data_IF_486950404848
#
_entry.id   IF_486950404848
#
_cell.length_a   1.000
_cell.length_b   1.000
_cell.length_c   1.000
_cell.angle_alpha   90.00
_cell.angle_beta   90.00
_cell.angle_gamma   90.00
#
_symmetry.space_group_name_H-M   'P 1'
#
loop_
_entity.id
_entity.type
_entity.pdbx_description
1 polymer ?
#
# COMPACT_ATOMS: atom_id res chain seq x y z
N UNK A 1 -21.31 -8.32 -26.52
CA UNK A 1 -19.96 -8.03 -27.11
C UNK A 1 -19.97 -6.41 -26.72
N UNK A 2 -19.45 -6.62 -25.33
CA UNK A 2 -19.05 -5.20 -24.95
C UNK A 2 -17.78 -4.51 -25.27
N UNK A 3 -17.56 -3.54 -26.05
CA UNK A 3 -16.28 -2.89 -27.01
C UNK A 3 -15.95 -2.23 -25.58
N UNK A 4 -14.93 -2.45 -25.11
CA UNK A 4 -14.16 -1.24 -24.19
C UNK A 4 -14.26 0.18 -24.61
N UNK A 5 -14.58 0.80 -23.87
CA UNK A 5 -14.65 2.16 -24.31
C UNK A 5 -13.21 2.76 -24.01
N UNK A 6 -12.62 3.02 -24.75
CA UNK A 6 -11.32 4.20 -24.24
C UNK A 6 -11.84 4.85 -22.96
N UNK A 7 -11.13 4.64 -21.82
CA UNK A 7 -11.43 6.01 -21.09
C UNK A 7 -11.60 7.47 -21.64
N UNK A 8 -12.56 8.00 -21.37
CA UNK A 8 -13.28 9.00 -22.04
C UNK A 8 -11.71 10.60 -20.99
N UNK A 9 -10.91 10.53 -21.92
CA UNK A 9 -9.94 11.38 -20.96
C UNK A 9 -10.50 12.69 -21.04
N UNK A 10 -11.41 13.60 -21.11
CA UNK A 10 -12.43 14.29 -20.67
C UNK A 10 -12.91 14.40 -19.30
N UNK A 11 -13.71 13.12 -18.97
CA UNK A 11 -13.87 12.80 -17.66
C UNK A 11 -13.36 12.96 -17.01
N UNK A 12 -12.12 12.17 -16.94
CA UNK A 12 -10.97 11.77 -16.14
C UNK A 12 -10.43 13.74 -15.49
N UNK A 13 -9.94 14.14 -16.23
CA UNK A 13 -9.46 15.38 -16.57
C UNK A 13 -10.80 16.37 -15.89
N UNK A 14 -11.74 16.23 -16.21
CA UNK A 14 -12.91 17.13 -15.28
C UNK A 14 -13.25 16.77 -14.04
N UNK A 15 -12.96 15.32 -13.92
CA UNK A 15 -13.31 14.54 -12.54
C UNK A 15 -11.96 15.51 -11.73
N UNK A 16 -10.82 15.28 -12.27
CA UNK A 16 -9.24 15.65 -11.48
C UNK A 16 -9.32 17.20 -11.26
N UNK A 17 -9.83 17.75 -12.37
CA UNK A 17 -10.09 19.29 -11.80
C UNK A 17 -11.08 19.85 -10.65
N UNK A 18 -12.16 19.06 -10.64
CA UNK A 18 -13.18 19.46 -9.30
C UNK A 18 -12.90 18.76 -8.32
N UNK A 19 -12.15 17.50 -8.11
CA UNK A 19 -11.45 16.89 -6.97
C UNK A 19 -10.65 18.08 -6.56
N UNK A 20 -9.57 18.73 -7.19
CA UNK A 20 -8.43 19.41 -7.05
C UNK A 20 -9.02 20.63 -6.66
N UNK A 21 -9.99 21.23 -7.22
CA UNK A 21 -10.52 22.59 -6.53
C UNK A 21 -11.57 22.66 -5.61
N UNK A 22 -11.28 21.04 -4.87
CA UNK A 22 -12.22 20.85 -3.78
C UNK A 22 -13.97 20.92 -3.99
N UNK A 23 -14.18 21.47 -5.35
CA UNK A 23 -15.53 21.30 -5.84
C UNK A 23 -16.18 19.90 -5.40
N UNK A 24 -16.60 19.31 -4.36
CA UNK A 24 -16.98 17.93 -4.25
C UNK A 24 -18.52 17.51 -5.12
N UNK A 25 -19.29 18.85 -5.06
CA UNK A 25 -20.81 19.11 -5.60
C UNK A 25 -20.50 18.82 -7.58
N UNK A 26 -19.52 19.44 -7.42
CA UNK A 26 -19.25 19.14 -9.05
C UNK A 26 -18.97 17.86 -9.44
N UNK A 27 -18.12 17.54 -8.89
CA UNK A 27 -17.42 15.91 -8.81
C UNK A 27 -18.12 14.93 -8.69
N UNK A 28 -19.19 15.15 -7.79
CA UNK A 28 -20.48 14.61 -7.67
C UNK A 28 -21.73 14.42 -8.87
N UNK A 29 -21.80 15.49 -9.39
CA UNK A 29 -22.76 16.60 -10.49
C UNK A 29 -21.87 15.32 -11.50
N UNK A 30 -20.91 15.13 -11.92
CA UNK A 30 -19.77 15.12 -13.34
C UNK A 30 -20.07 13.39 -13.75
N UNK A 31 -20.14 12.82 -12.40
CA UNK A 31 -20.39 11.39 -12.54
C UNK A 31 -21.57 10.68 -12.12
N UNK A 32 -22.53 11.43 -11.91
CA UNK A 32 -24.26 11.44 -11.87
C UNK A 32 -24.35 11.67 -13.50
N UNK A 33 -23.88 12.43 -14.10
CA UNK A 33 -23.98 13.33 -15.39
C UNK A 33 -23.40 12.06 -16.34
N UNK A 34 -22.55 11.04 -15.80
CA UNK A 34 -21.49 10.29 -16.96
C UNK A 34 -23.02 8.57 -16.96
N UNK A 35 -22.96 8.83 -15.93
CA UNK A 35 -24.15 7.69 -15.22
C UNK A 35 -25.59 7.66 -16.60
N UNK A 36 -26.17 8.95 -16.07
CA UNK A 36 -27.09 9.23 -17.35
C UNK A 36 -26.48 9.18 -18.40
N UNK A 37 -25.18 9.36 -19.09
CA UNK A 37 -25.03 9.17 -20.12
C UNK A 37 -24.88 7.74 -20.85
N UNK A 38 -24.59 7.22 -19.90
CA UNK A 38 -25.08 5.61 -20.38
C UNK A 38 -23.51 5.04 -19.70
N UNK A 39 -22.67 5.62 -18.99
CA UNK A 39 -21.55 4.59 -18.60
C UNK A 39 -22.31 3.81 -17.49
N UNK A 40 -21.37 2.95 -16.78
CA UNK A 40 -21.86 1.82 -16.02
C UNK A 40 -20.90 2.25 -14.58
N UNK A 41 -21.61 1.85 -13.67
CA UNK A 41 -21.48 2.10 -12.34
C UNK A 41 -19.60 1.30 -12.24
N UNK A 42 -19.61 -0.04 -12.73
CA UNK A 42 -18.00 -0.20 -12.50
C UNK A 42 -16.96 0.20 -13.33
N UNK A 43 -17.31 0.77 -14.17
CA UNK A 43 -16.49 1.44 -15.14
C UNK A 43 -16.30 3.15 -14.82
N UNK A 44 -16.94 3.52 -13.82
CA UNK A 44 -16.71 5.21 -13.41
C UNK A 44 -16.17 4.70 -12.37
N UNK A 45 -16.29 3.44 -11.31
CA UNK A 45 -15.26 3.14 -10.10
C UNK A 45 -14.16 3.74 -10.62
N UNK A 46 -13.60 2.32 -11.71
CA UNK A 46 -12.30 2.13 -11.61
C UNK A 46 -11.79 2.72 -13.12
N UNK A 47 -12.51 3.12 -14.13
CA UNK A 47 -11.17 3.70 -15.20
C UNK A 47 -11.48 5.60 -14.85
N UNK A 48 -12.39 5.40 -14.65
CA UNK A 48 -12.55 7.58 -13.55
C UNK A 48 -11.48 7.75 -12.71
N UNK A 49 -12.46 7.35 -11.45
CA UNK A 49 -12.56 7.17 -9.82
C UNK A 49 -11.00 6.79 -9.57
N UNK A 50 -11.04 5.21 -9.35
CA UNK A 50 -9.66 4.98 -9.41
C UNK A 50 -8.10 5.46 -10.05
N UNK A 51 -8.31 6.09 -11.59
CA UNK A 51 -7.58 6.34 -12.43
C UNK A 51 -7.24 7.90 -11.67
N UNK A 52 -8.02 8.74 -12.14
CA UNK A 52 -8.16 10.31 -10.36
C UNK A 52 -7.32 9.53 -9.50
N UNK A 53 -8.01 8.70 -8.84
CA UNK A 53 -6.97 8.25 -7.21
C UNK A 53 -5.37 8.54 -7.79
N UNK A 54 -5.09 7.30 -8.69
CA UNK A 54 -3.96 7.17 -8.98
C UNK A 54 -3.03 8.64 -9.90
N UNK A 55 -3.63 9.06 -10.38
CA UNK A 55 -3.34 10.30 -10.65
C UNK A 55 -2.57 11.72 -9.36
N UNK A 56 -4.14 11.86 -8.28
CA UNK A 56 -3.75 12.07 -7.12
C UNK A 56 -2.52 11.65 -6.56
N UNK A 57 -2.13 10.26 -6.17
CA UNK A 57 -1.05 9.95 -6.03
C UNK A 57 0.22 10.16 -6.85
N UNK A 58 -0.22 10.53 -7.88
CA UNK A 58 1.43 10.44 -8.81
C UNK A 58 1.94 12.30 -8.21
N UNK A 59 1.11 12.73 -8.76
CA UNK A 59 1.12 14.43 -8.67
C UNK A 59 1.45 14.84 -6.99
N UNK A 60 1.38 13.93 -5.65
CA UNK A 60 1.46 14.61 -4.65
C UNK A 60 3.06 13.84 -4.73
N UNK A 61 3.23 12.60 -5.03
CA UNK A 61 4.79 11.93 -5.28
C UNK A 61 5.79 12.60 -5.61
N UNK A 62 5.73 13.50 -6.96
CA UNK A 62 6.52 14.56 -7.38
C UNK A 62 6.26 15.91 -7.12
N UNK A 63 5.75 16.43 -6.01
CA UNK A 63 5.57 17.51 -5.01
C UNK A 63 5.23 18.40 -5.90
N UNK A 64 3.51 18.35 -6.85
CA UNK A 64 2.79 18.90 -7.71
C UNK A 64 1.94 19.30 -6.77
N UNK A 65 1.46 18.56 -5.73
CA UNK A 65 -0.01 18.67 -5.09
C UNK A 65 0.64 18.76 -3.38
N UNK A 66 0.05 19.00 -2.27
CA UNK A 66 0.65 19.12 -1.41
C UNK A 66 -0.32 17.85 -0.63
N UNK A 67 0.04 17.70 0.73
CA UNK A 67 -0.24 16.53 1.59
C UNK A 67 -1.74 16.56 1.47
N UNK A 68 -1.87 17.72 2.09
CA UNK A 68 -3.28 18.36 2.12
C UNK A 68 -4.45 18.16 1.73
N UNK A 69 -3.45 18.78 -0.23
CA UNK A 69 -4.92 18.72 -1.03
C UNK A 69 -4.56 16.83 -1.76
N UNK A 70 -3.65 16.33 -1.79
CA UNK A 70 -3.99 14.68 -1.33
C UNK A 70 -4.94 14.31 -0.78
N UNK A 71 -5.14 14.41 0.42
CA UNK A 71 -6.50 14.18 1.46
C UNK A 71 -7.65 14.96 1.41
N UNK A 72 -7.87 16.22 1.00
CA UNK A 72 -9.01 16.53 0.20
C UNK A 72 -9.79 16.01 -0.88
N UNK A 73 -8.61 15.52 -1.79
CA UNK A 73 -9.00 14.73 -3.20
C UNK A 73 -9.34 13.69 -2.81
N UNK A 74 -8.60 12.76 -1.90
CA UNK A 74 -9.19 11.65 -1.60
C UNK A 74 -10.43 11.65 -0.96
N UNK A 75 -10.62 12.48 -0.23
CA UNK A 75 -11.80 12.48 0.77
C UNK A 75 -13.17 12.77 -0.29
N UNK A 76 -13.04 13.50 -1.17
CA UNK A 76 -14.17 13.99 -2.15
C UNK A 76 -14.40 12.52 -2.98
N UNK A 77 -13.62 11.81 -3.30
CA UNK A 77 -13.55 10.77 -4.19
C UNK A 77 -14.32 9.67 -3.33
N UNK A 78 -14.03 9.69 -2.51
CA UNK A 78 -14.70 9.04 -1.21
C UNK A 78 -16.54 9.07 -1.41
N UNK A 79 -16.66 10.33 -1.22
CA UNK A 79 -17.92 10.69 -1.87
C UNK A 79 -18.87 10.73 -2.98
N UNK A 80 -17.79 10.59 -3.73
CA UNK A 80 -18.44 10.70 -5.09
C UNK A 80 -18.27 8.91 -5.18
N UNK A 81 -17.37 8.30 -4.74
CA UNK A 81 -18.10 6.91 -4.64
C UNK A 81 -19.56 6.26 -4.27
N UNK A 82 -19.20 7.05 -2.45
CA UNK A 82 -20.81 7.03 -2.02
C UNK A 82 -21.50 7.74 -2.73
N UNK A 83 -21.95 7.94 -3.47
CA UNK A 83 -23.05 8.99 -4.60
C UNK A 83 -22.99 8.08 -5.59
N UNK A 84 -22.11 7.25 -6.34
CA UNK A 84 -22.34 5.99 -7.23
C UNK A 84 -23.16 4.50 -6.65
N UNK A 85 -23.20 4.73 -5.71
CA UNK A 85 -23.96 3.20 -4.85
C UNK A 85 -25.02 3.44 -4.92
N UNK A 86 -25.78 2.53 -5.61
CA UNK A 86 -27.36 2.97 -5.66
C UNK A 86 -27.56 2.68 -4.17
N UNK A 87 -28.83 3.75 -3.50
CA UNK A 87 -29.46 3.73 -2.56
C UNK A 87 -30.83 2.46 -2.73
N UNK A 88 -30.51 1.39 -1.55
CA UNK A 88 -31.35 0.53 -1.91
C UNK A 88 -33.30 0.69 -2.64
N UNK A 89 -33.26 1.62 -2.01
CA UNK A 89 -34.89 2.25 -2.56
C UNK A 89 -34.88 2.63 -4.12
N UNK A 90 -34.10 2.74 -4.76
CA UNK A 90 -34.35 2.97 -6.06
C UNK A 90 -34.50 1.65 -7.30
N UNK A 91 -33.55 0.26 -6.65
CA UNK A 91 -34.39 -0.70 -7.57
C UNK A 91 -34.61 -2.04 -6.62
N UNK A 92 -35.48 -1.33 -5.71
CA UNK A 92 -35.56 -2.89 -4.90
C UNK A 92 -34.46 -3.06 -3.98
N UNK A 93 -34.37 -3.99 -2.67
CA UNK A 93 -33.73 -4.80 -2.25
C UNK A 93 -32.88 -5.75 -3.35
N UNK A 94 -32.22 -5.81 -4.14
CA UNK A 94 -31.52 -6.75 -4.66
C UNK A 94 -30.78 -7.54 -3.82
N UNK A 95 -31.68 -8.40 -3.33
CA UNK A 95 -30.92 -10.24 -2.37
C UNK A 95 -29.41 -10.12 -2.95
N UNK A 96 -28.44 -10.45 -2.02
CA UNK A 96 -27.33 -10.97 -2.81
C UNK A 96 -27.22 -12.52 -3.76
N UNK A 97 -26.73 -12.50 -4.93
CA UNK A 97 -27.18 -13.58 -5.93
C UNK A 97 -26.11 -14.76 -5.61
N UNK A 98 -24.53 -14.19 -4.55
CA UNK A 98 -23.89 -14.66 -4.42
C UNK A 98 -23.43 -15.06 -2.87
N UNK A 99 -21.89 -15.86 -2.84
CA UNK A 99 -21.99 -15.10 -1.25
C UNK A 99 -21.33 -14.54 -0.68
N UNK A 100 -20.65 -14.61 0.33
CA UNK A 100 -20.39 -13.25 1.94
C UNK A 100 -18.73 -13.18 1.78
N UNK A 101 -17.94 -12.29 1.15
CA UNK A 101 -16.63 -12.03 1.51
C UNK A 101 -16.69 -10.38 2.77
N UNK A 102 -15.47 -10.82 2.99
CA UNK A 102 -15.08 -9.66 3.99
C UNK A 102 -13.73 -9.05 3.12
N UNK A 103 -13.72 -7.89 2.89
CA UNK A 103 -12.68 -6.66 2.63
C UNK A 103 -12.23 -5.57 3.44
N UNK A 104 -10.92 -6.55 3.57
CA UNK A 104 -10.39 -5.76 4.90
C UNK A 104 -9.10 -4.78 4.41
N UNK A 105 -8.22 -3.76 4.94
CA UNK A 105 -7.10 -3.64 5.10
C UNK A 105 -6.47 -4.34 6.87
N UNK A 106 -5.22 -5.10 6.34
CA UNK A 106 -4.13 -5.77 6.60
C UNK A 106 -4.22 -4.16 8.27
N UNK A 107 -4.08 -5.35 9.48
CA UNK A 107 -3.27 -4.48 10.52
C UNK A 107 -2.33 -3.45 10.35
N UNK A 108 -2.32 -2.49 10.45
CA UNK A 108 -1.45 -0.80 10.88
C UNK A 108 -1.87 -0.21 9.37
N UNK A 109 -2.29 -1.02 8.08
CA UNK A 109 -2.07 -0.44 6.86
C UNK A 109 -3.64 0.92 7.11
N UNK A 110 -3.63 1.88 6.47
CA UNK A 110 -4.58 2.45 6.24
C UNK A 110 -5.41 3.08 5.10
N UNK A 111 -4.53 3.02 4.21
CA UNK A 111 -5.11 3.07 2.80
C UNK A 111 -6.08 1.99 2.49
N UNK A 112 -7.54 2.74 2.91
CA UNK A 112 -8.75 2.05 2.71
C UNK A 112 -9.26 1.99 1.18
N UNK A 113 -9.22 3.07 0.63
CA UNK A 113 -9.54 3.33 -0.70
C UNK A 113 -9.67 2.39 -1.47
N UNK A 114 -8.77 1.53 -2.04
CA UNK A 114 -8.35 0.70 -2.94
C UNK A 114 -9.19 -0.63 -2.57
N UNK A 115 -9.58 -0.68 -1.39
CA UNK A 115 -10.40 -2.17 -0.21
C UNK A 115 -11.89 -1.55 -0.43
N UNK A 116 -11.73 -0.09 -0.42
CA UNK A 116 -13.36 0.37 -0.53
C UNK A 116 -13.77 -0.01 -2.06
N UNK A 117 -12.82 0.63 -3.12
CA UNK A 117 -13.01 0.17 -4.40
C UNK A 117 -13.31 -1.37 -4.70
N UNK A 118 -12.59 -2.36 -4.23
CA UNK A 118 -12.88 -3.70 -4.29
C UNK A 118 -14.22 -4.25 -3.58
N UNK A 119 -14.80 -3.59 -2.52
CA UNK A 119 -15.95 -3.96 -1.94
C UNK A 119 -17.10 -3.48 -2.77
N UNK A 120 -16.97 -2.03 -3.41
CA UNK A 120 -18.23 -2.11 -4.22
C UNK A 120 -17.93 -2.82 -5.55
N UNK A 121 -17.22 -2.67 -6.36
CA UNK A 121 -17.18 -3.81 -7.31
C UNK A 121 -18.05 -5.12 -6.95
N UNK A 122 -17.72 -5.66 -5.81
CA UNK A 122 -18.07 -6.64 -5.62
C UNK A 122 -19.42 -6.77 -5.25
N UNK A 123 -20.27 -5.64 -4.67
CA UNK A 123 -21.38 -5.36 -4.75
C UNK A 123 -22.42 -5.47 -5.50
N UNK A 124 -21.69 -4.79 -6.88
CA UNK A 124 -22.10 -4.75 -7.83
C UNK A 124 -22.51 -5.96 -8.90
N UNK A 125 -21.26 -6.53 -8.01
CA UNK A 125 -21.22 -8.16 -8.84
C UNK A 125 -22.28 -8.69 -8.06
N UNK A 126 -22.87 -8.65 -7.15
CA UNK A 126 -23.84 -9.32 -6.59
C UNK A 126 -23.25 -10.49 -5.40
N UNK A 127 -22.17 -9.80 -4.67
CA UNK A 127 -21.27 -10.52 -3.14
C UNK A 127 -22.12 -9.67 -2.15
N UNK A 128 -22.11 -10.69 -1.03
CA UNK A 128 -22.64 -9.82 0.35
C UNK A 128 -21.31 -9.36 0.41
N UNK A 129 -20.75 -8.25 0.88
CA UNK A 129 -19.36 -7.38 1.38
C UNK A 129 -19.54 -6.57 2.68
N UNK A 130 -19.08 -7.56 3.61
CA UNK A 130 -18.40 -7.01 4.79
C UNK A 130 -17.27 -6.28 4.68
N UNK A 131 -16.88 -4.81 4.60
CA UNK A 131 -16.29 -4.33 4.41
C UNK A 131 -15.93 -3.66 5.68
N UNK A 132 -14.47 -4.11 6.32
CA UNK A 132 -14.06 -3.67 7.84
C UNK A 132 -13.41 -2.28 7.61
N UNK A 133 -13.04 -2.00 6.21
CA UNK A 133 -11.78 -0.86 6.78
C UNK A 133 -10.19 -0.71 6.35
N UNK A 134 -9.97 0.39 7.26
CA UNK A 134 -8.39 0.57 7.42
C UNK A 134 -7.98 -0.03 8.62
N UNK A 135 -6.71 -1.01 8.74
CA UNK A 135 -6.22 -1.29 10.12
C UNK A 135 -6.81 -1.80 10.86
N UNK A 136 -7.65 -3.30 10.15
CA UNK A 136 -8.59 -4.20 10.92
C UNK A 136 -7.44 -4.81 11.76
N UNK A 137 -7.28 -5.16 13.14
CA UNK A 137 -6.34 -6.23 13.67
C UNK A 137 -7.29 -7.32 13.81
N UNK A 138 -5.87 -8.37 13.31
CA UNK A 138 -6.20 -9.28 13.40
C UNK A 138 -6.96 -10.45 13.75
N UNK A 139 -6.59 -10.56 15.33
CA UNK A 139 -7.69 -11.02 16.37
C UNK A 139 -9.26 -10.74 16.43
N UNK A 140 -9.44 -9.62 15.66
CA UNK A 140 -11.00 -8.98 15.10
C UNK A 140 -11.24 -9.11 14.37
N UNK A 141 -10.36 -9.30 12.85
CA UNK A 141 -10.84 -10.38 11.55
C UNK A 141 -11.29 -11.43 11.71
N UNK A 142 -10.50 -12.57 12.96
CA UNK A 142 -10.84 -14.06 12.85
C UNK A 142 -12.29 -14.30 13.76
N UNK A 143 -12.76 -13.04 14.76
CA UNK A 143 -13.75 -12.95 15.45
C UNK A 143 -14.69 -12.67 14.71
N UNK A 144 -14.47 -11.90 14.01
CA UNK A 144 -15.64 -11.53 12.81
C UNK A 144 -16.25 -12.54 11.51
N UNK A 145 -14.51 -13.14 11.00
CA UNK A 145 -14.91 -14.33 10.76
C UNK A 145 -15.83 -15.69 11.14
N UNK A 146 -15.76 -15.65 12.27
CA UNK A 146 -16.57 -17.03 13.24
C UNK A 146 -17.80 -16.18 13.64
N UNK A 147 -17.99 -15.32 13.51
CA UNK A 147 -19.78 -15.16 13.00
C UNK A 147 -20.74 -14.83 12.38
N UNK A 148 -19.74 -14.43 10.69
CA UNK A 148 -20.16 -14.74 9.57
C UNK A 148 -20.20 -15.24 8.31
N UNK A 149 -18.92 -16.73 9.04
CA UNK A 149 -18.65 -17.66 8.21
C UNK A 149 -18.52 -16.59 6.17
N UNK A 150 -17.68 -16.03 6.29
CA UNK A 150 -17.60 -15.79 4.47
C UNK A 150 -16.92 -16.77 4.11
N UNK A 151 -17.14 -16.81 2.85
CA UNK A 151 -16.46 -17.22 1.62
C UNK A 151 -14.82 -17.34 1.23
N UNK A 152 -14.82 -15.76 1.77
CA UNK A 152 -13.57 -15.23 1.71
C UNK A 152 -13.04 -14.36 2.46
N UNK A 153 -11.83 -13.79 2.82
CA UNK A 153 -11.64 -12.97 3.17
C UNK A 153 -10.81 -11.99 1.98
N UNK A 154 -10.81 -10.81 1.46
CA UNK A 154 -9.86 -10.21 0.72
C UNK A 154 -8.93 -9.28 1.73
N UNK A 155 -7.57 -9.29 1.61
CA UNK A 155 -6.65 -8.32 2.46
C UNK A 155 -6.23 -7.45 1.43
N UNK A 156 -6.31 -5.87 1.62
CA UNK A 156 -5.19 -5.06 0.95
C UNK A 156 -4.61 -4.90 1.69
N UNK A 157 -3.17 -4.77 0.99
CA UNK A 157 -2.22 -4.03 1.51
C UNK A 157 -1.23 -2.80 0.58
N UNK A 158 -1.23 -1.74 0.90
CA UNK A 158 -0.01 -0.73 -0.20
C UNK A 158 0.95 -0.73 -0.07
N UNK A 159 1.45 -0.76 2.15
CA UNK A 159 2.67 -0.71 2.16
C UNK A 159 3.60 -1.77 2.46
N UNK A 160 4.66 -2.28 1.67
CA UNK A 160 5.57 -3.59 2.01
C UNK A 160 5.94 -3.92 3.72
N UNK A 161 6.17 -2.87 4.69
CA UNK A 161 6.23 -2.86 5.62
C UNK A 161 4.97 -3.32 6.42
N UNK A 162 3.92 -3.56 5.60
CA UNK A 162 2.99 -4.76 6.08
C UNK A 162 2.85 -5.86 6.16
N UNK A 163 3.79 -6.34 5.18
CA UNK A 163 3.77 -7.72 4.85
C UNK A 163 3.87 -8.59 6.00
N UNK A 164 5.03 -8.74 7.08
CA UNK A 164 4.43 -9.41 8.35
C UNK A 164 3.34 -9.39 9.09
N UNK A 165 2.63 -8.43 9.04
CA UNK A 165 1.29 -7.88 9.61
C UNK A 165 -0.28 -9.05 8.70
N UNK A 166 0.16 -9.22 7.39
CA UNK A 166 -0.43 -9.63 6.46
C UNK A 166 -0.13 -10.74 6.15
N UNK A 167 0.90 -11.55 6.91
CA UNK A 167 1.07 -12.97 7.01
C UNK A 167 0.87 -13.85 8.20
N UNK A 168 0.47 -12.62 9.16
CA UNK A 168 -0.25 -12.98 10.47
C UNK A 168 -1.50 -13.24 10.00
N UNK A 169 -2.35 -12.34 9.58
CA UNK A 169 -3.70 -12.64 9.26
C UNK A 169 -3.89 -13.39 8.15
N UNK A 170 -3.14 -13.40 7.21
CA UNK A 170 -3.18 -14.81 6.18
C UNK A 170 -3.36 -16.09 6.96
N UNK A 171 -2.07 -16.23 8.02
CA UNK A 171 -2.39 -17.59 8.66
C UNK A 171 -3.52 -17.72 9.60
N UNK A 172 -3.68 -16.58 9.97
CA UNK A 172 -5.29 -16.85 11.27
C UNK A 172 -6.31 -17.21 10.55
N UNK A 173 -6.25 -16.60 9.42
CA UNK A 173 -7.48 -16.53 8.43
C UNK A 173 -8.00 -18.36 7.83
N UNK A 174 -6.72 -18.69 7.30
CA UNK A 174 -6.78 -19.97 6.83
C UNK A 174 -6.77 -20.95 8.18
N UNK A 175 -6.17 -20.69 9.42
CA UNK A 175 -6.39 -21.81 10.79
C UNK A 175 -7.95 -21.46 10.78
N UNK A 176 -8.36 -20.88 10.34
CA UNK A 176 -9.97 -20.95 11.15
C UNK A 176 -10.82 -21.65 9.48
N UNK A 177 -9.89 -21.78 8.94
CA UNK A 177 -10.96 -22.37 7.32
C UNK A 177 -11.21 -21.64 6.31
N UNK A 178 -10.95 -20.57 6.45
CA UNK A 178 -11.75 -19.38 5.64
C UNK A 178 -10.06 -18.78 4.03
N UNK A 179 -10.86 -18.89 3.17
CA UNK A 179 -9.34 -18.60 1.90
C UNK A 179 -9.19 -17.26 2.19
N UNK A 180 -8.17 -16.61 1.59
CA UNK A 180 -7.69 -15.73 1.43
C UNK A 180 -6.92 -15.44 0.04
N UNK A 181 -7.97 -14.46 -0.56
CA UNK A 181 -7.64 -12.93 -1.78
C UNK A 181 -6.40 -11.99 -1.09
N UNK A 182 -5.31 -12.24 -1.18
CA UNK A 182 -4.60 -10.61 -1.08
C UNK A 182 -4.71 -9.79 -2.20
N UNK A 183 -4.22 -8.80 -2.21
CA UNK A 183 -4.48 -7.76 -3.13
C UNK A 183 -3.88 -6.53 -2.69
N UNK A 184 -3.19 -5.25 -3.79
CA UNK A 184 -2.77 -3.84 -3.32
C UNK A 184 -1.06 -4.14 -3.51
N UNK A 185 -0.42 -2.94 -3.84
CA UNK A 185 1.00 -3.20 -4.15
C UNK A 185 1.97 -3.57 -3.24
N UNK A 186 1.69 -3.67 -1.97
CA UNK A 186 2.37 -4.22 -0.68
C UNK A 186 2.84 -5.95 -1.32
N UNK A 187 2.20 -6.44 -1.54
CA UNK A 187 2.58 -8.03 -2.37
C UNK A 187 3.04 -8.27 -3.28
N UNK A 188 3.49 -7.06 -4.03
CA UNK A 188 4.32 -7.03 -5.07
C UNK A 188 3.90 -6.97 -6.49
N UNK A 189 3.88 -6.16 -7.83
CA UNK A 189 4.08 -6.70 -8.87
C UNK A 189 2.90 -7.33 -9.58
N UNK A 190 3.68 -8.83 -9.41
CA UNK A 190 3.18 -10.85 -10.14
C UNK A 190 2.46 -10.94 -8.66
N UNK A 191 2.04 -10.65 -7.16
CA UNK A 191 1.95 -11.14 -6.16
C UNK A 191 2.47 -12.25 -5.86
N UNK A 192 3.67 -11.72 -5.94
CA UNK A 192 5.25 -12.93 -5.33
C UNK A 192 4.92 -13.01 -3.60
N UNK A 193 5.04 -12.05 -3.38
CA UNK A 193 4.82 -12.03 -1.63
C UNK A 193 3.18 -12.47 -1.48
N UNK A 194 2.11 -12.41 -1.54
CA UNK A 194 0.78 -13.17 -1.48
C UNK A 194 1.30 -14.47 -1.47
N UNK A 195 1.95 -15.00 -2.51
CA UNK A 195 2.05 -16.70 -2.77
C UNK A 195 3.29 -17.05 -1.39
N UNK A 196 4.38 -16.20 -1.26
CA UNK A 196 5.32 -16.42 -0.34
C UNK A 196 4.73 -16.35 0.97
N UNK A 197 3.82 -15.94 1.37
CA UNK A 197 3.35 -15.65 2.81
C UNK A 197 1.81 -16.55 2.89
N UNK A 198 1.73 -17.49 1.93
CA UNK A 198 0.69 -18.55 1.65
C UNK A 198 -0.39 -18.28 1.41
N UNK A 199 -1.04 -17.17 0.88
CA UNK A 199 -2.17 -16.62 0.18
C UNK A 199 -2.73 -17.43 -0.33
N UNK A 200 -3.93 -17.82 -0.68
CA UNK A 200 -4.63 -18.91 -1.33
C UNK A 200 -5.05 -18.12 -2.61
N UNK A 201 -4.72 -16.85 -3.11
CA UNK A 201 -4.77 -16.35 -4.32
C UNK A 201 -4.71 -15.07 -4.24
N UNK A 202 -4.26 -14.38 -5.44
CA UNK A 202 -3.87 -12.75 -5.43
C UNK A 202 -4.56 -12.36 -6.37
N UNK A 203 -4.99 -11.17 -6.64
CA UNK A 203 -5.04 -10.23 -7.40
C UNK A 203 -4.86 -9.09 -7.41
N UNK A 204 -4.33 -8.80 -8.92
CA UNK A 204 -4.16 -7.12 -9.48
C UNK A 204 -5.04 -6.24 -8.97
N UNK A 205 -5.52 -6.05 -9.52
CA UNK A 205 -6.90 -5.09 -9.44
C UNK A 205 -8.78 -5.81 -8.79
N UNK A 206 -9.95 -4.75 -8.74
CA UNK A 206 -11.19 -4.96 -8.27
C UNK A 206 -11.62 -6.09 -9.35
N UNK A 207 -11.49 -6.18 -10.98
CA UNK A 207 -11.90 -7.49 -11.94
C UNK A 207 -11.46 -8.64 -11.67
N UNK A 208 -10.21 -8.41 -11.60
CA UNK A 208 -9.33 -9.78 -10.87
C UNK A 208 -9.82 -10.59 -9.76
N UNK A 209 -9.78 -9.41 -8.57
CA UNK A 209 -10.41 -10.13 -7.67
C UNK A 209 -11.66 -10.81 -7.61
N UNK A 210 -12.85 -10.25 -8.38
CA UNK A 210 -14.16 -10.65 -8.78
C UNK A 210 -13.84 -11.77 -9.39
N UNK A 211 -12.93 -12.03 -10.50
CA UNK A 211 -12.92 -12.91 -11.12
C UNK A 211 -12.33 -14.74 -10.36
N UNK A 212 -11.49 -14.39 -9.65
CA UNK A 212 -10.92 -15.13 -9.12
C UNK A 212 -11.91 -15.59 -8.00
N UNK A 213 -13.15 -14.92 -7.15
CA UNK A 213 -13.93 -15.33 -6.63
C UNK A 213 -15.13 -16.77 -7.19
N UNK A 214 -15.10 -15.86 -8.43
CA UNK A 214 -16.56 -16.51 -9.59
C UNK A 214 -15.78 -17.62 -9.84
N UNK A 215 -14.25 -18.05 -9.73
CA UNK A 215 -13.92 -19.21 -10.08
C UNK A 215 -14.02 -20.31 -9.41
N UNK A 216 -13.93 -19.06 -8.21
CA UNK A 216 -13.97 -20.19 -7.08
C UNK A 216 -12.83 -20.45 -5.59
N UNK A 217 -12.39 -20.08 -4.75
CA UNK A 217 -11.55 -20.75 -4.08
C UNK A 217 -12.00 -21.78 -2.84
N UNK A 218 -10.46 -22.69 -2.69
CA UNK A 218 -10.69 -23.74 -2.25
C UNK A 218 -10.66 -23.84 -0.91
N UNK A 219 -11.86 -24.14 0.13
CA UNK A 219 -11.47 -23.89 1.65
C UNK A 219 -10.18 -24.32 2.62
N UNK A 220 -9.13 -23.55 2.94
CA UNK A 220 -7.81 -24.60 3.75
C UNK A 220 -8.43 -25.70 4.57
N UNK A 221 -7.52 -26.74 4.21
CA UNK A 221 -7.65 -27.71 5.04
C UNK A 221 -6.23 -27.78 6.04
N UNK A 222 -4.97 -27.41 5.86
CA UNK A 222 -3.82 -27.75 6.56
C UNK A 222 -3.35 -26.27 7.21
N UNK A 223 -3.38 -26.33 8.89
CA UNK A 223 -2.79 -25.69 9.65
C UNK A 223 -1.38 -25.37 9.75
N UNK A 224 -0.90 -24.21 9.08
CA UNK A 224 0.25 -24.00 9.22
C UNK A 224 1.17 -22.63 10.25
N UNK A 225 2.38 -22.95 10.66
CA UNK A 225 2.90 -21.99 11.03
C UNK A 225 3.66 -20.64 10.04
N UNK A 226 3.94 -19.41 10.75
CA UNK A 226 4.74 -18.46 9.74
C UNK A 226 6.13 -19.03 9.12
N UNK A 227 6.88 -20.14 10.22
CA UNK A 227 8.02 -20.82 10.08
C UNK A 227 7.83 -21.79 8.62
N UNK A 228 6.63 -22.16 8.49
CA UNK A 228 6.25 -23.22 7.71
C UNK A 228 6.61 -22.58 5.71
N UNK A 229 6.21 -20.96 6.22
CA UNK A 229 6.07 -20.61 4.75
C UNK A 229 7.43 -19.39 4.63
N UNK A 230 8.48 -19.21 5.82
CA UNK A 230 9.66 -18.72 5.53
C UNK A 230 10.48 -19.29 7.15
N UNK A 231 10.77 -19.96 6.05
CA UNK A 231 12.58 -21.14 7.39
C UNK A 231 13.48 -20.11 7.61
N UNK A 232 14.28 -18.95 6.79
CA UNK A 232 15.09 -18.07 7.07
C UNK A 232 15.05 -17.53 8.00
N UNK A 233 13.94 -17.28 8.87
CA UNK A 233 13.84 -16.45 9.86
C UNK A 233 14.16 -16.95 11.26
N UNK A 234 14.61 -18.37 11.08
CA UNK A 234 14.98 -19.27 12.13
C UNK A 234 16.26 -18.03 12.68
N UNK A 235 17.03 -18.14 11.81
CA UNK A 235 18.35 -16.97 12.11
C UNK A 235 17.82 -15.50 13.08
N UNK A 236 16.61 -14.85 13.56
CA UNK A 236 16.43 -14.03 13.97
C UNK A 236 16.83 -13.02 13.86
N UNK A 237 17.21 -12.80 12.75
CA UNK A 237 17.84 -11.32 11.88
C UNK A 237 16.40 -10.35 12.28
N UNK A 238 15.83 -11.02 11.57
CA UNK A 238 14.66 -10.02 11.26
C UNK A 238 13.97 -9.61 12.86
N UNK A 239 13.81 -9.87 13.82
CA UNK A 239 13.12 -10.26 15.36
C UNK A 239 14.25 -8.98 15.85
N UNK A 240 15.33 -9.01 15.76
CA UNK A 240 16.43 -8.54 16.33
C UNK A 240 16.28 -7.31 16.06
N UNK A 241 16.37 -6.82 14.43
CA UNK A 241 16.38 -5.74 14.14
C UNK A 241 15.08 -4.70 14.29
N UNK A 242 13.89 -5.08 14.35
CA UNK A 242 12.76 -5.16 14.87
C UNK A 242 12.65 -4.50 16.50
N UNK A 243 13.36 -5.29 17.12
CA UNK A 243 13.54 -5.18 18.61
C UNK A 243 14.69 -3.91 19.07
N UNK A 244 15.43 -3.87 18.43
CA UNK A 244 16.57 -3.03 18.17
C UNK A 244 16.04 -1.27 17.40
N UNK A 245 14.89 -1.39 17.06
CA UNK A 245 14.19 -0.06 15.68
C UNK A 245 14.95 1.18 16.44
N UNK A 246 14.21 1.56 17.96
CA UNK A 246 14.37 2.30 18.59
C UNK A 246 15.81 3.02 18.66
N UNK A 247 16.35 2.13 18.85
CA UNK A 247 17.86 2.38 19.02
C UNK A 247 18.60 2.39 17.63
N UNK A 248 18.58 2.04 17.08
CA UNK A 248 19.03 2.03 15.36
C UNK A 248 18.66 3.03 14.75
N UNK A 249 17.86 3.89 15.23
CA UNK A 249 17.42 5.17 14.51
C UNK A 249 17.48 6.34 15.62
N UNK A 250 17.42 6.58 16.66
CA UNK A 250 18.60 7.18 17.80
C UNK A 250 19.82 7.37 17.48
N UNK A 251 20.65 6.21 17.88
CA UNK A 251 21.92 6.09 16.79
C UNK A 251 22.57 6.72 15.92
N UNK A 252 21.45 6.63 14.65
CA UNK A 252 21.84 6.68 13.14
C UNK A 252 21.81 8.41 12.96
N UNK A 253 20.89 8.94 13.81
CA UNK A 253 20.26 10.30 13.69
C UNK A 253 21.49 11.00 15.11
N UNK A 254 21.96 10.63 15.81
CA UNK A 254 23.15 11.26 16.47
C UNK A 254 23.91 11.36 15.51
N UNK A 255 24.42 10.15 14.84
CA UNK A 255 25.40 9.94 14.21
C UNK A 255 25.93 11.15 12.98
N UNK A 256 24.40 11.13 12.33
CA UNK A 256 24.18 12.16 11.18
C UNK A 256 24.27 13.38 11.37
N UNK A 257 23.58 13.94 12.77
CA UNK A 257 23.85 15.62 13.33
C UNK A 257 25.35 15.51 13.76
N UNK A 258 26.06 14.35 14.16
CA UNK A 258 28.03 14.93 14.28
C UNK A 258 28.80 15.04 13.35
N UNK A 259 27.94 14.49 12.01
CA UNK A 259 28.75 14.72 10.90
C UNK A 259 28.72 15.69 9.86
N UNK A 260 27.25 16.23 10.27
CA UNK A 260 27.19 17.64 9.21
C UNK A 260 26.27 18.04 10.34
N UNK A 261 27.08 18.85 10.89
CA UNK A 261 26.23 19.88 11.80
C UNK A 261 25.62 21.03 11.18
N UNK A 262 26.38 21.69 9.75
CA UNK A 262 25.48 22.59 9.40
C UNK A 262 24.34 22.61 8.81
N UNK A 263 24.01 21.09 8.04
CA UNK A 263 22.72 21.21 7.62
C UNK A 263 21.50 20.98 8.76
N UNK A 264 22.40 20.27 10.21
CA UNK A 264 21.56 19.52 11.50
C UNK A 264 21.33 20.91 12.42
N UNK A 265 21.68 22.46 12.03
CA UNK A 265 21.25 23.36 13.02
C UNK A 265 20.04 23.80 13.22
N UNK A 266 18.98 23.77 14.00
CA UNK A 266 17.84 23.75 15.03
C UNK A 266 16.70 23.95 14.77
N UNK A 267 16.14 23.13 13.97
CA UNK A 267 15.00 23.17 13.76
C UNK A 267 14.46 22.06 14.61
N UNK A 268 13.52 21.90 15.33
CA UNK A 268 13.34 20.58 15.67
C UNK A 268 12.46 20.15 14.96
N UNK A 269 11.36 20.27 13.93
CA UNK A 269 10.95 19.72 12.83
C UNK A 269 11.54 19.23 11.47
N UNK A 270 12.54 19.79 11.85
CA UNK A 270 13.75 18.79 10.63
C UNK A 270 14.23 17.57 11.16
N UNK A 271 14.68 17.87 12.87
CA UNK A 271 14.62 16.60 13.26
C UNK A 271 13.81 15.56 13.13
N UNK A 272 12.24 15.25 13.91
CA UNK A 272 11.42 14.94 13.29
C UNK A 272 11.36 14.13 11.98
N UNK A 273 11.31 14.68 11.06
CA UNK A 273 11.19 14.49 9.32
C UNK A 273 12.79 13.41 9.54
N UNK A 274 13.83 13.55 9.59
CA UNK A 274 14.84 12.74 9.68
C UNK A 274 14.40 11.61 10.39
N UNK A 275 14.12 11.57 11.92
CA UNK A 275 13.66 10.70 12.63
C UNK A 275 12.70 9.37 12.11
N UNK A 276 11.56 10.43 11.29
CA UNK A 276 10.75 9.71 10.32
C UNK A 276 11.47 8.58 9.22
N UNK A 277 11.86 9.19 8.26
CA UNK A 277 12.80 8.77 7.20
C UNK A 277 14.03 7.75 8.01
N UNK A 278 14.50 7.55 8.59
CA UNK A 278 15.26 6.87 9.29
C UNK A 278 14.59 5.60 10.01
N UNK A 279 13.11 5.81 10.38
CA UNK A 279 12.14 4.81 11.14
C UNK A 279 11.92 3.78 9.51
N UNK A 280 11.51 4.81 8.89
CA UNK A 280 11.21 4.14 7.19
C UNK A 280 12.01 2.85 6.92
N UNK A 281 13.00 3.62 6.83
CA UNK A 281 14.83 2.75 6.31
C UNK A 281 14.20 1.32 7.05
N UNK A 282 15.14 1.46 8.11
CA UNK A 282 14.74 0.12 9.32
C UNK A 282 13.57 -0.71 9.20
N UNK A 283 12.16 -0.23 8.98
CA UNK A 283 10.99 -0.87 8.52
C UNK A 283 11.03 -1.29 7.22
N UNK A 284 11.19 -1.09 6.01
CA UNK A 284 11.60 -1.44 5.27
C UNK A 284 12.89 -3.09 5.42
N UNK A 285 13.94 -2.77 5.66
CA UNK A 285 14.70 -3.36 5.66
C UNK A 285 14.62 -4.35 6.88
N UNK A 286 13.84 -4.06 7.40
CA UNK A 286 13.03 -5.53 8.13
C UNK A 286 12.26 -5.97 7.73
N UNK A 287 11.54 -5.52 6.75
CA UNK A 287 10.87 -6.64 5.81
C UNK A 287 11.43 -7.02 4.69
N UNK A 288 12.43 -6.36 4.07
CA UNK A 288 13.39 -7.26 3.48
C UNK A 288 14.16 -8.41 3.92
N UNK A 289 14.44 -8.32 5.80
CA UNK A 289 15.21 -9.13 5.84
C UNK A 289 13.80 -10.06 6.21
N UNK A 290 12.26 -9.95 6.39
CA UNK A 290 11.08 -11.05 6.46
C UNK A 290 10.83 -11.86 5.32
N UNK A 291 11.26 -11.19 4.29
CA UNK A 291 10.96 -11.55 3.01
C UNK A 291 11.86 -12.21 2.44
N UNK A 292 13.00 -12.14 2.89
CA UNK A 292 14.74 -12.89 2.42
C UNK A 292 14.71 -12.04 0.91
N UNK A 293 14.10 -10.71 0.78
CA UNK A 293 14.40 -10.28 -0.78
C UNK A 293 14.46 -8.96 -0.61
N UNK A 294 15.71 -9.05 -0.66
CA UNK A 294 16.35 -6.88 -1.15
C UNK A 294 15.84 -6.19 -1.81
N UNK A 295 14.99 -6.45 -2.80
CA UNK A 295 14.09 -6.01 -4.04
C UNK A 295 12.89 -4.83 -3.34
N UNK A 296 12.43 -5.44 -1.60
CA UNK A 296 11.87 -4.37 -0.92
C UNK A 296 12.23 -3.59 -0.44
N UNK A 297 13.40 -3.86 -0.43
CA UNK A 297 14.61 -2.88 0.62
C UNK A 297 14.60 -1.87 -0.95
N UNK A 298 15.11 -2.00 -1.69
CA UNK A 298 16.22 -1.22 -3.11
C UNK A 298 14.84 -0.54 -3.92
N UNK A 299 13.45 -1.31 -4.04
CA UNK A 299 12.14 -0.18 -4.92
C UNK A 299 11.67 0.42 -3.43
N UNK A 300 12.26 0.59 -2.59
CA UNK A 300 11.76 1.65 -1.82
C UNK A 300 12.63 2.42 -1.71
N UNK A 301 13.96 2.83 -1.66
CA UNK A 301 14.66 3.53 -1.86
C UNK A 301 14.76 4.16 -3.05
N UNK A 302 14.61 3.42 -4.09
CA UNK A 302 13.96 4.15 -5.76
C UNK A 302 13.29 5.19 -5.36
N UNK A 303 11.93 4.93 -4.59
CA UNK A 303 10.40 5.58 -4.42
C UNK A 303 11.55 7.04 -3.69
N UNK A 304 11.69 6.62 -2.91
CA UNK A 304 12.11 7.64 -1.94
C UNK A 304 12.74 8.48 -2.11
N UNK A 305 14.09 8.31 -3.43
CA UNK A 305 15.03 8.56 -3.65
C UNK A 305 14.31 10.04 -4.88
N UNK A 306 13.23 9.19 -5.82
CA UNK A 306 12.59 9.59 -6.46
C UNK A 306 11.74 11.17 -6.26
N UNK A 307 11.07 10.66 -4.50
CA UNK A 307 10.46 11.44 -3.79
C UNK A 307 10.94 12.59 -3.14
N UNK A 308 12.14 12.51 -3.11
CA UNK A 308 13.17 13.50 -2.45
C UNK A 308 13.61 14.13 -2.82
N UNK A 309 14.32 14.30 -4.31
CA UNK A 309 14.71 14.30 -5.75
C UNK A 309 13.42 15.67 -5.93
N UNK A 310 12.08 15.17 -6.40
CA UNK A 310 11.08 16.37 -6.84
C UNK A 310 10.69 17.46 -5.76
N UNK A 311 11.37 17.11 -4.42
CA UNK A 311 11.41 17.76 -3.36
C UNK A 311 12.56 18.41 -3.30
N UNK A 312 13.45 18.37 -3.61
CA UNK A 312 15.06 19.40 -4.00
C UNK A 312 15.73 18.47 -3.26
N UNK A 313 15.72 17.66 -2.60
CA UNK A 313 16.79 16.97 -1.50
C UNK A 313 17.15 15.69 -2.74
N UNK A 314 18.86 16.02 -2.48
CA UNK A 314 19.76 15.03 -3.18
C UNK A 314 19.61 13.74 -3.04
N UNK A 315 19.53 12.54 -3.44
CA UNK A 315 19.55 10.86 -3.42
C UNK A 315 20.84 11.20 -2.83
N UNK A 316 21.82 11.50 -2.62
CA UNK A 316 22.94 10.90 -1.59
C UNK A 316 23.09 11.29 -0.37
N UNK A 317 21.72 12.06 -0.08
CA UNK A 317 21.46 12.40 1.23
C UNK A 317 21.22 10.71 1.84
N UNK A 318 20.73 10.44 1.20
CA UNK A 318 20.05 8.66 1.73
C UNK A 318 21.24 8.12 1.96
N UNK A 319 22.45 8.04 0.77
CA UNK A 319 23.71 7.21 1.14
C UNK A 319 24.55 7.79 2.46
N UNK A 320 24.58 8.45 2.44
CA UNK A 320 24.98 8.56 4.01
C UNK A 320 24.37 8.47 5.16
N UNK A 321 23.01 8.34 5.50
CA UNK A 321 22.36 7.48 6.46
C UNK A 321 22.62 6.13 6.42
N UNK A 322 22.05 5.35 5.65
CA UNK A 322 22.68 3.77 4.97
C UNK A 322 23.88 3.38 5.19
N UNK A 323 25.08 4.28 4.92
CA UNK A 323 26.30 3.95 5.74
C UNK A 323 26.61 3.87 7.07
N UNK A 324 26.02 4.72 7.93
CA UNK A 324 26.02 4.70 9.55
C UNK A 324 25.09 3.75 9.35
N UNK A 325 23.78 3.69 8.99
CA UNK A 325 22.95 2.46 9.24
C UNK A 325 23.81 0.97 9.51
N UNK A 326 24.69 1.28 8.00
CA UNK A 326 25.67 -0.32 7.87
C UNK A 326 26.01 -0.64 9.21
N UNK A 327 26.90 0.64 9.84
CA UNK A 327 28.22 0.61 11.12
C UNK A 327 27.01 -0.27 12.68
N UNK A 328 25.66 0.19 12.28
CA UNK A 328 24.82 -0.36 13.29
C UNK A 328 23.94 -1.37 13.37
N UNK A 329 24.28 -1.88 11.84
CA UNK A 329 24.02 -3.50 11.60
C UNK A 329 24.96 -4.39 11.80
N UNK A 330 26.36 -4.06 11.76
CA UNK A 330 27.17 -4.93 11.70
C UNK A 330 27.35 -6.24 12.05
N UNK A 331 26.34 -6.59 13.07
CA UNK A 331 26.33 -7.77 13.47
C UNK A 331 25.42 -8.88 12.97
N UNK A 332 24.40 -8.15 12.01
CA UNK A 332 23.29 -8.50 11.60
C UNK A 332 23.90 -9.04 9.77
N UNK A 333 24.66 -10.28 9.23
CA UNK A 333 25.60 -10.25 7.94
C UNK A 333 24.43 -9.90 6.89
N UNK A 334 22.93 -10.27 7.12
CA UNK A 334 21.82 -10.38 6.23
C UNK A 334 21.73 -9.00 5.55
N UNK A 335 21.09 -8.19 7.29
CA UNK A 335 20.85 -6.70 7.46
C UNK A 335 22.31 -5.87 7.32
N UNK A 336 23.35 -6.18 7.10
CA UNK A 336 24.49 -5.36 6.84
C UNK A 336 24.50 -5.87 4.98
N UNK A 337 24.78 -6.58 4.36
CA UNK A 337 24.26 -7.36 3.22
C UNK A 337 23.18 -5.68 2.38
N UNK A 338 21.87 -6.33 2.75
CA UNK A 338 20.86 -5.73 2.15
C UNK A 338 20.95 -3.72 2.34
N UNK A 339 21.49 -3.61 3.23
CA UNK A 339 22.32 -1.95 3.57
C UNK A 339 23.04 -1.60 2.71
N UNK A 340 24.21 -2.41 2.68
CA UNK A 340 25.24 -2.05 1.39
C UNK A 340 24.78 -2.54 -0.23
N UNK A 341 24.17 -3.14 -0.31
CA UNK A 341 23.27 -3.12 -1.86
C UNK A 341 22.55 -2.14 -1.73
N UNK A 342 21.25 -1.71 -1.07
CA UNK A 342 20.83 -0.31 -1.01
C UNK A 342 21.72 0.98 -1.84
N UNK A 343 22.85 0.84 -0.36
CA UNK A 343 23.69 2.09 -1.07
C UNK A 343 24.23 2.14 -2.05
N UNK A 344 25.24 0.64 -2.42
CA UNK A 344 25.57 0.92 -3.51
C UNK A 344 24.57 1.02 -5.22
N UNK A 345 23.22 0.50 -4.96
CA UNK A 345 22.19 0.62 -6.09
C UNK A 345 21.96 2.19 -5.87
N UNK A 346 21.86 3.15 -5.04
CA UNK A 346 21.70 4.78 -4.96
C UNK A 346 22.72 5.25 -5.71
N UNK A 347 24.03 4.74 -4.81
CA UNK A 347 25.08 5.31 -5.41
C UNK A 347 25.38 5.13 -7.43
N UNK A 348 25.01 4.14 -7.45
CA UNK A 348 24.61 4.02 -9.56
C UNK A 348 23.56 4.92 -9.73
N UNK A 349 22.61 5.01 -9.31
CA UNK A 349 21.63 6.52 -10.33
C UNK A 349 22.41 7.65 -10.05
N UNK A 350 22.59 8.44 -9.68
CA UNK A 350 23.72 9.20 -8.93
C UNK A 350 24.29 10.52 -10.15
N UNK A 351 24.72 8.96 -10.89
CA UNK A 351 25.99 9.61 -11.94
C UNK A 351 27.35 10.19 -11.52
N UNK A 352 28.41 10.33 -12.22
CA UNK A 352 29.59 10.93 -11.44
C UNK A 352 29.43 12.61 -11.01
N UNK A 353 29.34 12.91 -10.07
CA UNK A 353 29.37 14.64 -9.41
C UNK A 353 29.99 15.13 -10.48
N UNK A 354 29.96 15.87 -11.23
CA UNK A 354 30.29 16.71 -11.93
C UNK A 354 30.81 17.97 -10.61
N UNK A 355 32.39 18.32 -11.06
CA UNK A 355 32.27 19.24 -9.47
C UNK A 355 32.43 21.06 -10.55
N UNK A 356 30.93 21.41 -9.97
CA UNK A 356 30.55 22.86 -10.20
C UNK A 356 31.46 23.57 -9.34
N UNK A 357 31.79 24.22 -10.32
CA UNK A 357 33.08 25.31 -10.56
C UNK A 357 32.29 26.69 -9.58
N UNK A 358 33.32 26.75 -8.42
CA UNK A 358 32.49 28.25 -7.74
C UNK A 358 32.95 29.53 -8.72
N UNK A 359 31.67 29.90 -9.08
CA UNK A 359 32.25 31.82 -9.28
C UNK A 359 30.82 32.34 -8.71
#
# INVERSE_FOLDING_TARGET
MSETRAPDDGLCDALWRAVLDGDEHHAVDLVRSALGAGWDEESLLLDAVAAVQARIGAEWAADRITVAQEHAATAINERVITALVPRPDTRGPSEPRRGRVTVSCVDGEWHAFPARLVAEVLRLRGWQVDYLGAQTPTPYLVAHQHRTDSDAVLLSGSLPTQLPTAHAAITACRSVGVPVLAGGRAFGRDGRYARALGADAWAADARGAAAVLEAGLPRPTVIRQAVDDLPHLVDQEYTMVVQSRRRLIGQTLTELEGRFPATCGGDEARRERTAEDLAHLVDFLATALYMDDAAVFTDFLDWTAGVLSARGVPAHSLVAGLDILAGQVRDFPRGLRMVRDGAAHLAGLSGPLVPGTAA
#
